data_IF_311148632160
#
_entry.id   IF_311148632160
#
_cell.length_a   1.000
_cell.length_b   1.000
_cell.length_c   1.000
_cell.angle_alpha   90.00
_cell.angle_beta   90.00
_cell.angle_gamma   90.00
#
_symmetry.space_group_name_H-M   'P 1'
#
loop_
_entity.id
_entity.type
_entity.pdbx_description
1 polymer ?
#
# COMPACT_ATOMS: atom_id res chain seq x y z
N UNK A 1 -15.17 47.74 27.45
CA UNK A 1 -15.28 48.00 26.38
C UNK A 1 -14.82 46.75 25.67
N UNK A 2 -14.79 45.87 25.75
CA UNK A 2 -14.42 44.47 25.57
C UNK A 2 -14.28 43.89 24.19
N UNK A 3 -14.05 44.46 23.29
CA UNK A 3 -14.16 43.91 21.45
C UNK A 3 -13.74 42.34 21.67
N UNK A 4 -14.93 41.79 21.28
CA UNK A 4 -15.08 40.37 21.28
C UNK A 4 -14.26 40.03 19.73
N UNK A 5 -12.92 39.58 19.84
CA UNK A 5 -11.78 38.88 18.41
C UNK A 5 -12.28 37.62 18.17
N UNK A 6 -13.53 37.79 17.23
CA UNK A 6 -14.05 36.66 16.93
C UNK A 6 -12.48 35.06 16.77
N UNK A 7 -12.72 34.02 17.20
CA UNK A 7 -11.44 33.52 17.20
C UNK A 7 -11.72 32.63 15.67
N UNK A 8 -10.23 32.89 15.02
CA UNK A 8 -9.82 32.03 13.95
C UNK A 8 -10.58 30.72 13.69
N UNK A 9 -11.80 30.25 13.90
CA UNK A 9 -12.28 28.82 13.69
C UNK A 9 -12.33 28.26 12.10
N UNK A 10 -12.12 29.44 11.30
CA UNK A 10 -12.34 29.30 9.68
C UNK A 10 -11.78 28.80 9.03
N UNK A 11 -10.39 29.62 9.51
CA UNK A 11 -8.69 29.24 9.09
C UNK A 11 -8.23 27.69 9.38
N UNK A 12 -8.89 27.04 10.19
CA UNK A 12 -8.35 26.02 10.98
C UNK A 12 -9.50 25.03 10.32
N UNK A 13 -10.49 25.31 10.39
CA UNK A 13 -11.30 24.15 9.56
C UNK A 13 -11.47 23.90 7.84
N UNK A 14 -10.45 24.79 7.32
CA UNK A 14 -9.90 25.03 5.62
C UNK A 14 -8.57 24.04 5.52
N UNK A 15 -7.44 23.97 6.62
CA UNK A 15 -6.10 23.24 6.67
C UNK A 15 -7.05 21.90 7.21
N UNK A 16 -7.92 21.46 7.45
CA UNK A 16 -8.65 20.08 7.35
C UNK A 16 -9.63 19.61 6.57
N UNK A 17 -10.09 20.16 5.80
CA UNK A 17 -11.16 20.00 4.22
C UNK A 17 -10.65 19.09 3.38
N UNK A 18 -9.30 19.04 2.92
CA UNK A 18 -8.89 18.02 2.30
C UNK A 18 -7.77 17.57 2.28
N UNK A 19 -7.87 16.92 2.51
CA UNK A 19 -6.45 15.32 2.91
C UNK A 19 -7.36 14.29 2.06
N UNK A 20 -8.44 14.62 1.24
CA UNK A 20 -8.71 13.47 -0.29
C UNK A 20 -7.53 13.66 -1.06
N UNK A 21 -7.63 12.02 0.08
CA UNK A 21 -6.12 11.23 -1.35
C UNK A 21 -6.35 11.89 -2.70
N UNK A 22 -5.30 12.04 -3.49
CA UNK A 22 -5.71 12.84 -4.61
C UNK A 22 -6.24 11.64 -5.49
N UNK A 23 -7.26 11.92 -6.37
CA UNK A 23 -7.65 10.96 -7.18
C UNK A 23 -6.77 10.42 -8.03
N UNK A 24 -6.07 11.32 -8.63
CA UNK A 24 -4.41 11.27 -9.72
C UNK A 24 -3.60 10.21 -9.37
N UNK A 25 -3.42 10.04 -7.75
CA UNK A 25 -2.52 8.83 -7.17
C UNK A 25 -3.26 7.60 -7.19
N UNK A 26 -4.35 7.94 -6.97
CA UNK A 26 -5.57 6.45 -6.98
C UNK A 26 -5.18 6.11 -8.44
N UNK A 27 -5.58 6.79 -9.20
CA UNK A 27 -5.38 6.37 -10.83
C UNK A 27 -3.98 5.84 -11.07
N UNK A 28 -3.25 6.67 -10.81
CA UNK A 28 -1.77 6.34 -11.26
C UNK A 28 -1.32 4.47 -10.55
N UNK A 29 -1.81 4.74 -9.41
CA UNK A 29 -1.83 3.29 -8.68
C UNK A 29 -2.27 1.96 -9.33
N UNK A 30 -3.75 2.58 -9.86
CA UNK A 30 -4.74 1.30 -11.15
C UNK A 30 -3.79 1.04 -12.20
N UNK A 31 -3.23 1.94 -12.74
CA UNK A 31 -2.72 1.28 -14.06
C UNK A 31 -1.26 0.92 -13.69
N UNK A 32 -0.66 1.18 -12.53
CA UNK A 32 0.24 0.30 -12.74
C UNK A 32 0.32 -0.72 -11.84
N UNK A 33 -1.02 -1.00 -10.85
CA UNK A 33 -0.98 -2.39 -10.14
C UNK A 33 -1.83 -3.09 -11.53
N UNK A 34 -2.66 -3.24 -12.27
CA UNK A 34 -3.08 -4.15 -12.83
C UNK A 34 -2.59 -5.27 -13.75
N UNK A 35 -1.76 -4.13 -14.81
CA UNK A 35 -0.69 -5.29 -15.51
C UNK A 35 0.46 -6.07 -14.31
N UNK A 36 0.52 -5.64 -13.11
CA UNK A 36 1.92 -6.13 -12.79
C UNK A 36 1.01 -7.45 -11.67
N UNK A 37 -0.38 -7.50 -11.26
CA UNK A 37 -0.94 -8.51 -10.84
C UNK A 37 -1.33 -9.63 -11.98
N UNK A 38 -1.35 -9.15 -13.01
CA UNK A 38 -1.51 -10.04 -14.27
C UNK A 38 -0.60 -10.52 -14.18
N UNK A 39 0.62 -10.22 -14.65
CA UNK A 39 2.00 -11.06 -14.78
C UNK A 39 2.79 -11.58 -13.57
N UNK A 40 1.88 -11.31 -12.07
CA UNK A 40 2.43 -12.18 -11.12
C UNK A 40 1.58 -13.44 -11.25
N UNK A 41 0.05 -12.80 -11.11
CA UNK A 41 -0.55 -14.41 -11.25
C UNK A 41 -0.72 -15.14 -12.63
N UNK A 42 -0.47 -15.03 -13.33
CA UNK A 42 -0.08 -15.57 -14.33
C UNK A 42 1.42 -16.55 -13.91
N UNK A 43 2.48 -15.76 -13.87
CA UNK A 43 4.00 -16.80 -12.91
C UNK A 43 3.37 -17.59 -11.95
N UNK A 44 2.75 -17.16 -11.19
CA UNK A 44 2.05 -17.73 -9.90
C UNK A 44 1.39 -19.24 -10.21
N UNK A 45 0.92 -19.11 -11.07
CA UNK A 45 -0.07 -20.66 -11.67
C UNK A 45 1.09 -21.32 -12.27
N UNK A 46 1.73 -21.04 -13.06
CA UNK A 46 2.80 -21.18 -14.03
C UNK A 46 3.75 -22.12 -12.93
N UNK A 47 4.16 -21.56 -11.50
CA UNK A 47 5.16 -22.25 -10.83
C UNK A 47 4.27 -23.20 -9.76
N UNK A 48 3.18 -22.85 -9.65
CA UNK A 48 2.29 -24.13 -8.95
C UNK A 48 2.40 -24.71 -10.07
N UNK A 49 2.36 -25.15 -11.33
CA UNK A 49 1.85 -26.34 -12.30
C UNK A 49 3.27 -26.90 -12.68
N UNK A 50 4.90 -26.29 -12.15
CA UNK A 50 5.95 -26.44 -12.61
C UNK A 50 6.75 -26.97 -11.84
N UNK A 51 6.91 -26.14 -10.74
CA UNK A 51 8.09 -25.87 -9.66
C UNK A 51 8.09 -26.62 -8.18
N UNK A 52 8.95 -26.68 -7.55
CA UNK A 52 8.90 -27.12 -6.31
C UNK A 52 8.18 -26.09 -5.19
N UNK A 53 7.63 -26.82 -4.04
CA UNK A 53 7.11 -26.76 -2.77
C UNK A 53 8.54 -25.26 -2.22
N UNK A 54 9.21 -25.11 -2.17
CA UNK A 54 10.38 -23.97 -1.53
C UNK A 54 9.92 -23.02 -2.77
N UNK A 55 10.07 -23.06 -4.42
CA UNK A 55 9.78 -21.85 -4.52
C UNK A 55 8.43 -21.07 -5.18
N UNK A 56 7.45 -22.15 -4.57
CA UNK A 56 5.70 -21.28 -4.20
C UNK A 56 5.63 -21.03 -3.23
N UNK A 57 6.39 -21.49 -2.35
CA UNK A 57 6.46 -20.59 -0.89
C UNK A 57 6.91 -19.31 -0.88
N UNK A 58 8.05 -19.02 -1.46
CA UNK A 58 8.70 -17.79 -1.74
C UNK A 58 8.01 -16.97 -2.31
N UNK A 59 7.62 -17.13 -3.69
CA UNK A 59 6.65 -16.72 -4.47
C UNK A 59 5.36 -15.76 -4.07
N UNK A 60 4.57 -16.92 -3.00
CA UNK A 60 3.53 -16.99 -2.38
C UNK A 60 3.59 -15.86 -1.16
N UNK A 61 5.21 -15.27 -0.28
CA UNK A 61 5.28 -14.23 0.62
C UNK A 61 4.60 -12.96 -0.44
N UNK A 62 5.01 -12.53 -1.35
CA UNK A 62 4.54 -11.43 -2.49
C UNK A 62 3.21 -11.42 -1.99
N UNK A 63 2.22 -12.31 -2.15
CA UNK A 63 0.96 -12.61 -2.40
C UNK A 63 0.43 -11.26 -1.78
N UNK A 64 0.57 -11.17 0.08
CA UNK A 64 -0.30 -10.07 0.70
C UNK A 64 0.55 -8.48 0.27
N UNK A 65 1.60 -8.15 -0.16
CA UNK A 65 1.80 -6.74 -0.73
C UNK A 65 0.40 -6.71 -1.92
N UNK A 66 0.51 -7.87 -2.87
CA UNK A 66 -0.74 -7.32 -4.00
C UNK A 66 -2.11 -7.39 -3.13
N UNK A 67 -2.49 -7.56 -2.25
CA UNK A 67 -3.59 -7.88 -1.35
C UNK A 67 -3.51 -6.15 -1.03
N UNK A 68 -2.73 -6.19 -0.25
CA UNK A 68 -2.50 -4.83 0.59
C UNK A 68 -2.51 -3.30 -0.12
N UNK A 69 -2.11 -3.51 -1.21
CA UNK A 69 -2.22 -2.39 -2.53
C UNK A 69 -3.45 -2.59 -3.06
N UNK A 70 -4.31 -3.93 -3.34
CA UNK A 70 -5.48 -4.32 -3.87
C UNK A 70 -6.69 -3.34 -2.46
N UNK A 71 -6.51 -3.95 -1.39
CA UNK A 71 -7.29 -3.29 -0.35
C UNK A 71 -7.13 -1.72 -0.26
N UNK A 72 -5.92 -1.23 -0.79
CA UNK A 72 -5.97 0.35 -0.55
C UNK A 72 -6.41 0.67 -1.86
N UNK A 73 -6.32 0.27 -2.69
CA UNK A 73 -7.50 0.96 -4.21
C UNK A 73 -8.49 1.00 -3.84
N UNK A 74 -9.18 -0.47 -3.74
CA UNK A 74 -11.06 -0.47 -3.55
C UNK A 74 -11.38 0.48 -1.89
N UNK A 75 -10.32 0.56 -1.26
CA UNK A 75 -10.51 1.42 -0.45
C UNK A 75 -11.43 0.33 1.20
N UNK A 76 -10.68 -0.51 1.45
CA UNK A 76 -10.91 -1.60 2.36
C UNK A 76 -9.39 -1.59 3.49
N UNK A 77 -10.57 -1.63 4.52
CA UNK A 77 -9.90 -1.34 5.94
C UNK A 77 -9.23 -2.77 5.97
N UNK A 78 -7.53 -2.53 6.35
CA UNK A 78 -7.09 -3.41 7.35
C UNK A 78 -7.45 -4.28 8.32
N UNK A 79 -8.04 -5.22 8.54
CA UNK A 79 -8.20 -6.30 9.23
C UNK A 79 -6.97 -6.69 10.07
N UNK A 80 -6.76 -6.59 11.21
CA UNK A 80 -5.04 -5.98 12.21
C UNK A 80 -4.22 -6.15 11.70
N UNK A 81 -3.64 -4.62 11.80
CA UNK A 81 -2.74 -4.20 11.21
C UNK A 81 -1.35 -4.55 11.92
N UNK A 82 -1.47 -4.94 12.81
CA UNK A 82 -0.04 -5.83 13.01
C UNK A 82 0.79 -6.74 11.56
N UNK A 83 -0.63 -7.59 11.83
CA UNK A 83 -0.02 -8.96 10.73
C UNK A 83 0.11 -8.46 9.38
N UNK A 84 -0.23 -7.31 8.98
CA UNK A 84 -0.23 -6.59 7.54
C UNK A 84 1.56 -5.92 7.61
N UNK A 85 1.39 -5.30 9.06
CA UNK A 85 3.25 -4.56 9.29
C UNK A 85 4.11 -5.74 8.95
N UNK A 86 3.94 -6.83 9.91
CA UNK A 86 5.02 -7.61 9.76
C UNK A 86 5.47 -8.16 8.49
N UNK A 87 3.99 -8.25 7.99
CA UNK A 87 4.44 -9.20 6.59
C UNK A 87 5.09 -8.59 4.98
N UNK A 88 4.60 -6.97 5.72
CA UNK A 88 5.10 -6.16 4.31
C UNK A 88 6.82 -6.47 4.62
N UNK A 89 7.34 -5.94 5.79
CA UNK A 89 8.27 -6.33 6.09
C UNK A 89 9.07 -7.94 5.93
N UNK A 90 8.34 -8.30 5.61
CA UNK A 90 9.04 -9.93 5.54
C UNK A 90 9.37 -10.54 4.05
N UNK A 91 8.03 -9.70 3.33
CA UNK A 91 8.14 -9.59 1.69
C UNK A 91 9.10 -8.66 1.40
N UNK A 92 9.83 -7.80 1.85
CA UNK A 92 10.53 -6.66 1.68
C UNK A 92 12.04 -7.28 1.94
N UNK A 93 11.82 -8.25 2.96
CA UNK A 93 12.87 -8.91 3.21
C UNK A 93 13.35 -10.31 1.95
N UNK A 94 11.90 -11.04 1.86
CA UNK A 94 12.41 -11.77 0.91
C UNK A 94 13.09 -11.54 -0.29
N UNK A 95 12.31 -10.25 -1.07
CA UNK A 95 12.76 -9.20 -2.02
C UNK A 95 14.25 -9.49 -2.11
N UNK A 96 14.64 -8.42 -1.24
CA UNK A 96 15.87 -7.97 -0.66
C UNK A 96 17.05 -9.21 -0.80
N UNK A 97 16.40 -10.26 -0.12
CA UNK A 97 17.68 -11.81 -0.17
C UNK A 97 17.28 -12.04 -1.52
N UNK A 98 16.20 -12.44 -2.56
CA UNK A 98 15.87 -12.85 -3.87
C UNK A 98 16.85 -12.06 -4.79
N UNK A 99 17.18 -10.45 -4.52
CA UNK A 99 17.85 -9.26 -5.43
C UNK A 99 19.42 -9.98 -5.32
N UNK A 100 19.71 -9.65 -4.08
CA UNK A 100 21.04 -10.52 -3.89
C UNK A 100 21.52 -11.96 -3.85
N UNK A 101 20.81 -12.41 -4.15
CA UNK A 101 21.09 -14.09 -4.41
C UNK A 101 20.97 -14.02 -5.92
N UNK A 102 20.00 -13.51 -6.91
CA UNK A 102 19.92 -14.43 -8.14
C UNK A 102 20.60 -12.80 -9.18
N UNK A 103 21.02 -12.05 -8.81
CA UNK A 103 21.41 -10.87 -9.66
C UNK A 103 22.87 -10.42 -9.32
N UNK A 104 23.42 -10.79 -10.51
CA UNK A 104 25.56 -10.67 -10.87
C UNK A 104 25.71 -9.34 -11.21
N UNK A 105 24.62 -9.21 -11.61
CA UNK A 105 25.04 -7.68 -12.69
C UNK A 105 23.69 -6.44 -11.69
N UNK A 106 24.59 -5.62 -11.41
CA UNK A 106 24.28 -4.32 -10.60
C UNK A 106 23.31 -3.57 -11.33
N UNK A 107 23.08 -3.54 -12.91
CA UNK A 107 22.33 -2.68 -13.86
C UNK A 107 20.78 -3.30 -13.82
N UNK A 108 21.00 -4.48 -13.91
CA UNK A 108 19.68 -5.64 -13.89
C UNK A 108 19.05 -5.37 -12.76
N UNK A 109 19.62 -5.80 -11.41
CA UNK A 109 19.08 -5.44 -9.86
C UNK A 109 18.78 -4.10 -10.43
N UNK A 110 19.28 -2.61 -10.41
CA UNK A 110 18.60 -1.27 -10.28
C UNK A 110 17.24 -1.40 -11.17
N UNK A 111 17.62 -2.10 -12.27
CA UNK A 111 16.35 -1.73 -13.35
C UNK A 111 15.16 -2.90 -12.38
N UNK A 112 14.79 -3.75 -11.56
CA UNK A 112 14.06 -4.31 -11.14
C UNK A 112 13.70 -3.80 -9.86
N UNK A 113 14.69 -3.38 -9.37
CA UNK A 113 14.47 -3.13 -8.02
C UNK A 113 13.51 -1.93 -8.21
N UNK A 114 13.32 -0.65 -9.02
CA UNK A 114 12.93 0.56 -9.65
C UNK A 114 11.39 -0.03 -10.34
N UNK A 115 11.27 -1.27 -10.88
CA UNK A 115 10.41 -1.62 -11.26
C UNK A 115 9.07 -2.14 -10.30
N UNK A 116 9.87 -2.96 -8.95
CA UNK A 116 8.79 -3.09 -7.83
C UNK A 116 8.79 -2.35 -6.64
N UNK A 117 9.98 -1.40 -6.67
CA UNK A 117 9.67 -0.43 -5.43
C UNK A 117 8.10 0.12 -5.42
N UNK A 118 7.42 0.78 -6.49
CA UNK A 118 6.60 1.43 -6.22
C UNK A 118 5.14 0.64 -5.85
N UNK A 119 4.92 -0.58 -5.80
CA UNK A 119 4.15 -2.08 -5.11
C UNK A 119 4.50 -1.88 -3.06
N UNK A 120 6.12 -2.34 -2.97
CA UNK A 120 5.88 -1.96 -1.81
C UNK A 120 5.82 -0.67 -1.20
N UNK A 121 6.81 0.47 -1.89
CA UNK A 121 6.14 1.52 -1.26
C UNK A 121 4.94 1.88 -0.70
N UNK A 122 3.67 1.57 -2.11
CA UNK A 122 2.15 1.64 -1.39
C UNK A 122 1.63 0.76 -0.44
N UNK A 123 2.34 -0.63 -0.31
CA UNK A 123 1.66 -1.56 0.75
C UNK A 123 2.70 -1.30 1.79
N UNK A 124 3.64 -0.59 2.26
CA UNK A 124 4.31 0.31 3.14
C UNK A 124 3.20 1.19 3.89
N UNK A 125 3.06 2.57 3.02
CA UNK A 125 2.04 2.88 3.08
C UNK A 125 0.29 3.14 3.56
N UNK A 126 0.63 1.61 3.42
CA UNK A 126 -1.24 1.22 3.78
C UNK A 126 -0.79 0.70 5.24
N UNK A 127 0.31 -0.26 5.12
CA UNK A 127 -0.02 -0.92 6.60
C UNK A 127 0.32 -0.32 7.55
N UNK A 128 1.42 0.71 7.70
CA UNK A 128 1.50 1.72 8.48
C UNK A 128 0.88 2.86 8.65
N UNK A 129 0.23 3.71 7.74
CA UNK A 129 -0.17 4.58 7.81
C UNK A 129 -2.06 4.42 7.74
N UNK A 130 -2.40 3.23 7.41
CA UNK A 130 -3.78 2.89 7.52
C UNK A 130 -4.51 3.37 8.65
N UNK A 131 -4.15 3.77 10.10
CA UNK A 131 -4.60 4.22 10.73
C UNK A 131 -5.23 5.80 10.63
N UNK A 132 -4.38 6.51 9.87
CA UNK A 132 -4.75 7.59 9.50
C UNK A 132 -5.38 7.92 8.44
N UNK A 133 -5.64 6.89 7.54
CA UNK A 133 -6.35 6.94 6.68
C UNK A 133 -7.08 6.69 6.67
N UNK A 134 -7.93 5.85 7.62
CA UNK A 134 -9.22 5.26 8.02
C UNK A 134 -9.58 6.27 8.76
N UNK A 135 -9.04 7.10 9.80
CA UNK A 135 -9.71 7.89 10.49
C UNK A 135 -10.18 9.30 10.11
N UNK A 136 -10.02 9.26 8.92
CA UNK A 136 -10.67 10.41 7.92
C UNK A 136 -12.19 10.32 8.15
N UNK A 137 -12.39 8.95 7.86
CA UNK A 137 -14.12 8.85 7.59
C UNK A 137 -15.26 8.66 9.13
N UNK A 138 -14.78 8.57 10.14
CA UNK A 138 -15.30 8.17 11.28
C UNK A 138 -15.54 9.93 11.73
N UNK A 139 -15.15 10.78 11.79
CA UNK A 139 -15.66 12.64 12.12
C UNK A 139 -16.64 12.83 11.16
N UNK A 140 -17.01 12.16 9.70
CA UNK A 140 -17.90 12.79 9.14
C UNK A 140 -19.46 12.19 9.32
N UNK A 141 -19.31 10.74 10.12
CA UNK A 141 -20.47 10.44 10.91
C UNK A 141 -20.55 10.06 11.92
N UNK A 142 -20.03 11.08 13.23
CA UNK A 142 -20.53 11.32 14.24
C UNK A 142 -21.15 12.64 14.63
N UNK A 143 -21.27 13.24 13.61
CA UNK A 143 -22.23 14.65 13.84
C UNK A 143 -23.89 14.72 13.68
N UNK A 144 -24.33 13.04 13.35
CA UNK A 144 -25.69 13.33 13.34
C UNK A 144 -25.89 13.07 14.93
N UNK A 145 -26.21 14.12 15.78
CA UNK A 145 -26.99 13.58 17.03
C UNK A 145 -28.43 14.47 16.19
N UNK A 146 -29.35 13.16 16.80
CA UNK A 146 -31.08 13.15 16.82
C UNK A 146 -31.05 13.61 17.89
#
# INVERSE_FOLDING_TARGET
MNLYEKPNADLNNEKLSNKRRSLFFLIILNVYYWPKLIGFSSRYIDYILTSDYQTILSMGINLPVYLAVGLLIFRVKLFNSIFWKIWVLLAIADEIRFQIVNYVNIELLIYETLLLSPLYAAAVIYAYFSGSIWQLNVRMWGRVKV
#
